data_IF_964370060121
#
_entry.id   IF_964370060121
#
_cell.length_a   1.000
_cell.length_b   1.000
_cell.length_c   1.000
_cell.angle_alpha   90.00
_cell.angle_beta   90.00
_cell.angle_gamma   90.00
#
_symmetry.space_group_name_H-M   'P 1'
#
loop_
_entity.id
_entity.type
_entity.pdbx_description
1 polymer ?
#
# COMPACT_ATOMS: atom_id res chain seq x y z
N UNK A 1 4.34 -21.96 30.76
CA UNK A 1 4.15 -21.14 29.28
C UNK A 1 2.84 -22.46 29.15
N UNK A 2 2.54 -21.69 27.94
CA UNK A 2 1.05 -22.13 27.38
C UNK A 2 1.42 -23.05 25.91
N UNK A 3 1.00 -24.02 25.72
CA UNK A 3 1.44 -24.99 24.42
C UNK A 3 -0.05 -25.14 24.05
N UNK A 4 0.20 -24.81 22.99
CA UNK A 4 -0.96 -24.79 21.70
C UNK A 4 -0.22 -25.80 20.86
N UNK A 5 -1.48 -27.34 20.72
CA UNK A 5 -0.91 -28.24 19.82
C UNK A 5 -1.72 -28.32 18.52
N UNK A 6 -1.00 -28.54 17.27
CA UNK A 6 -1.44 -28.02 15.68
C UNK A 6 -1.86 -26.65 15.49
N UNK A 7 -1.51 -25.65 16.33
CA UNK A 7 -2.44 -24.48 16.15
C UNK A 7 -2.64 -24.03 14.38
N UNK A 8 -4.02 -23.24 14.83
CA UNK A 8 -4.82 -22.33 13.34
C UNK A 8 -3.56 -21.35 13.39
N UNK A 9 -2.58 -20.98 12.21
CA UNK A 9 -2.22 -19.94 12.02
C UNK A 9 -2.36 -18.74 11.19
N UNK A 10 -2.26 -17.22 11.87
CA UNK A 10 -2.57 -16.40 11.50
C UNK A 10 -1.92 -16.34 10.02
N UNK A 11 -2.94 -15.73 9.10
CA UNK A 11 -2.21 -15.27 7.41
C UNK A 11 -2.89 -14.29 7.25
N UNK A 12 -2.02 -13.63 6.05
CA UNK A 12 -2.32 -12.18 5.60
C UNK A 12 -3.69 -12.83 4.65
N UNK A 13 -4.24 -11.37 3.90
CA UNK A 13 -5.26 -11.80 2.75
C UNK A 13 -4.48 -12.40 1.89
N UNK A 14 -5.05 -13.27 1.15
CA UNK A 14 -4.82 -13.93 -0.10
C UNK A 14 -4.11 -15.37 0.10
N UNK A 15 -3.64 -15.40 1.76
CA UNK A 15 -2.75 -16.82 1.35
C UNK A 15 -3.45 -17.66 2.53
N UNK A 16 -4.35 -17.30 3.54
CA UNK A 16 -5.12 -17.84 3.89
C UNK A 16 -5.90 -17.30 5.64
N UNK A 17 -6.47 -17.83 5.98
CA UNK A 17 -7.84 -17.72 7.56
C UNK A 17 -6.70 -16.68 8.24
N UNK A 18 -7.45 -15.17 8.57
CA UNK A 18 -6.65 -14.85 9.68
C UNK A 18 -6.57 -15.46 11.49
N UNK A 19 -6.44 -16.57 11.49
CA UNK A 19 -6.77 -17.36 12.77
C UNK A 19 -6.54 -16.12 13.92
N UNK A 20 -7.07 -15.88 15.02
CA UNK A 20 -7.23 -15.23 15.68
C UNK A 20 -7.53 -16.10 17.39
N UNK A 21 -6.73 -16.53 18.37
CA UNK A 21 -6.82 -16.82 19.61
C UNK A 21 -7.14 -15.64 20.44
N UNK A 22 -8.19 -16.39 21.85
CA UNK A 22 -8.10 -15.04 23.28
C UNK A 22 -7.90 -16.08 24.05
N UNK A 23 -6.87 -14.99 25.14
CA UNK A 23 -6.38 -15.80 26.11
C UNK A 23 -6.47 -14.93 27.48
N UNK A 24 -7.40 -15.37 27.73
CA UNK A 24 -8.33 -14.67 29.54
C UNK A 24 -7.64 -15.09 30.10
N UNK A 25 -7.19 -13.80 30.90
CA UNK A 25 -6.69 -13.46 32.16
C UNK A 25 -7.37 -13.13 33.62
N UNK A 26 -7.40 -13.70 34.36
CA UNK A 26 -8.14 -13.72 35.46
C UNK A 26 -7.35 -13.47 36.62
N UNK A 27 -7.18 -12.52 37.49
CA UNK A 27 -6.88 -12.11 38.58
C UNK A 27 -8.17 -12.41 39.72
N UNK A 28 -7.45 -13.14 41.20
CA UNK A 28 -8.26 -13.30 42.19
C UNK A 28 -7.84 -13.44 43.47
N UNK A 29 -8.05 -12.75 43.77
CA UNK A 29 -8.31 -12.24 45.70
C UNK A 29 -9.25 -13.08 46.48
N UNK A 30 -8.63 -13.91 47.36
CA UNK A 30 -9.08 -14.87 48.48
C UNK A 30 -10.29 -15.08 47.99
N UNK A 31 -10.19 -16.16 46.57
CA UNK A 31 -10.76 -16.95 45.77
C UNK A 31 -11.91 -16.77 45.06
N UNK A 32 -11.98 -14.96 45.49
CA UNK A 32 -13.09 -13.62 44.37
C UNK A 32 -12.45 -13.57 43.46
N UNK A 33 -12.78 -13.61 41.97
CA UNK A 33 -12.39 -12.98 41.24
C UNK A 33 -12.30 -11.37 41.20
N UNK A 34 -11.21 -10.81 40.93
CA UNK A 34 -10.87 -9.55 41.31
C UNK A 34 -10.98 -8.67 39.76
N UNK A 35 -10.02 -8.85 39.01
CA UNK A 35 -10.61 -8.55 37.48
C UNK A 35 -10.33 -9.73 36.21
N UNK A 36 -10.84 -9.42 34.91
CA UNK A 36 -10.80 -9.97 34.07
C UNK A 36 -10.04 -9.12 32.66
N UNK A 37 -9.25 -9.87 31.96
CA UNK A 37 -9.06 -8.71 30.80
C UNK A 37 -8.62 -10.22 29.60
N UNK A 38 -9.20 -10.27 28.29
CA UNK A 38 -9.13 -10.66 27.37
C UNK A 38 -8.09 -10.24 26.64
N UNK A 39 -7.25 -11.10 25.95
CA UNK A 39 -6.06 -10.92 25.34
C UNK A 39 -6.37 -11.17 23.67
N UNK A 40 -6.79 -11.25 22.57
CA UNK A 40 -6.27 -11.63 20.92
C UNK A 40 -4.90 -11.37 20.98
N UNK A 41 -4.87 -12.86 20.32
CA UNK A 41 -3.27 -12.78 19.36
C UNK A 41 -3.49 -13.78 18.25
N UNK A 42 -2.71 -13.78 17.42
CA UNK A 42 -2.48 -14.84 16.01
C UNK A 42 -1.50 -15.56 16.12
N UNK A 43 -1.50 -16.95 16.02
CA UNK A 43 0.07 -17.79 15.89
C UNK A 43 0.42 -17.44 14.80
N UNK A 44 1.52 -16.65 14.48
CA UNK A 44 2.54 -16.67 13.19
C UNK A 44 4.03 -17.05 13.40
N UNK A 45 4.84 -16.74 12.07
CA UNK A 45 6.23 -16.98 12.28
C UNK A 45 6.74 -15.88 10.62
N UNK A 46 7.21 -14.55 11.23
CA UNK A 46 7.51 -13.57 9.91
C UNK A 46 9.29 -14.33 10.17
N UNK A 47 9.30 -13.77 8.64
CA UNK A 47 11.25 -14.05 7.82
C UNK A 47 11.20 -13.30 7.47
N UNK A 48 12.72 -12.98 6.85
CA UNK A 48 13.05 -11.71 5.80
C UNK A 48 13.99 -11.83 5.38
N UNK A 49 14.14 -12.15 3.74
CA UNK A 49 15.55 -12.62 3.10
C UNK A 49 14.84 -11.20 2.25
N UNK A 50 16.73 -11.06 2.26
CA UNK A 50 17.61 -10.15 1.17
C UNK A 50 17.92 -10.83 -0.16
N UNK A 51 16.78 -10.95 -1.21
CA UNK A 51 17.01 -11.92 -2.36
C UNK A 51 18.00 -11.41 -3.67
N UNK A 52 19.05 -11.54 -4.28
CA UNK A 52 19.68 -11.15 -5.10
C UNK A 52 19.25 -11.86 -6.76
N UNK A 53 18.28 -11.95 -6.81
CA UNK A 53 18.12 -12.14 -8.21
C UNK A 53 18.05 -11.02 -8.71
N UNK A 54 18.77 -9.62 -8.76
CA UNK A 54 18.95 -8.54 -9.74
C UNK A 54 20.33 -8.53 -9.36
N UNK A 55 21.05 -7.97 -10.51
CA UNK A 55 22.32 -8.08 -10.78
C UNK A 55 22.40 -6.63 -9.79
N UNK A 56 23.26 -7.16 -8.46
CA UNK A 56 24.07 -5.94 -7.86
C UNK A 56 22.69 -5.65 -7.03
N UNK A 57 21.93 -5.92 -6.70
CA UNK A 57 21.11 -4.83 -5.62
C UNK A 57 20.06 -6.12 -4.80
N UNK A 58 20.20 -6.20 -3.68
CA UNK A 58 19.62 -6.83 -2.37
C UNK A 58 17.79 -6.83 -2.86
N UNK A 59 17.02 -7.30 -2.44
CA UNK A 59 15.17 -7.17 -2.49
C UNK A 59 15.19 -7.63 -1.37
N UNK A 60 14.39 -6.80 -0.52
CA UNK A 60 14.10 -7.11 0.61
C UNK A 60 12.60 -7.88 0.49
N UNK A 61 12.42 -9.47 1.02
CA UNK A 61 11.10 -10.33 0.70
C UNK A 61 10.74 -10.97 1.80
N UNK A 62 9.56 -10.59 1.90
CA UNK A 62 8.90 -11.14 3.02
C UNK A 62 8.29 -12.47 3.26
N UNK A 63 8.63 -13.59 3.94
CA UNK A 63 8.24 -14.95 4.40
C UNK A 63 6.81 -14.61 5.77
N UNK A 64 5.93 -15.32 5.44
CA UNK A 64 5.03 -15.86 6.24
C UNK A 64 5.26 -17.10 7.37
N UNK A 65 4.67 -17.40 8.04
CA UNK A 65 4.73 -19.44 8.36
C UNK A 65 5.60 -20.35 7.37
N UNK A 66 6.45 -19.71 6.93
CA UNK A 66 7.44 -20.00 5.51
C UNK A 66 7.38 -20.12 3.83
N UNK A 67 6.12 -19.76 4.27
CA UNK A 67 5.25 -19.43 2.83
C UNK A 67 6.09 -17.66 2.60
N UNK A 68 6.58 -17.56 0.69
CA UNK A 68 7.12 -16.32 0.59
C UNK A 68 6.08 -15.23 0.24
N UNK A 69 5.41 -13.99 0.61
CA UNK A 69 4.24 -13.05 0.45
C UNK A 69 4.35 -11.91 -1.05
N UNK A 70 3.96 -12.06 -1.43
CA UNK A 70 4.11 -11.18 -2.51
C UNK A 70 2.94 -9.66 -1.76
N UNK A 71 3.91 -8.78 -1.86
CA UNK A 71 3.01 -7.57 -0.82
C UNK A 71 2.56 -6.59 -1.90
N UNK A 72 1.09 -6.02 -1.41
CA UNK A 72 0.19 -5.80 -2.37
C UNK A 72 -0.10 -4.57 -1.70
N UNK A 73 -0.07 -3.35 -1.44
CA UNK A 73 -0.71 -2.49 -0.33
C UNK A 73 -0.65 -0.79 -0.47
N UNK A 74 -0.70 -0.13 0.21
CA UNK A 74 -0.74 1.32 0.18
C UNK A 74 -0.13 1.87 1.33
N UNK A 75 0.17 3.21 1.40
CA UNK A 75 0.18 3.88 2.36
C UNK A 75 -0.91 4.59 3.12
N UNK A 76 -0.63 4.59 4.48
CA UNK A 76 -1.77 5.42 5.19
C UNK A 76 -1.34 6.25 6.24
N UNK A 77 -1.66 7.75 5.83
CA UNK A 77 -1.37 8.91 6.02
C UNK A 77 -2.57 9.01 7.50
N UNK A 78 -2.51 10.24 7.86
CA UNK A 78 -3.65 10.41 8.80
C UNK A 78 -5.21 9.76 8.95
N UNK A 79 -5.73 8.96 9.67
CA UNK A 79 -6.81 8.50 9.55
C UNK A 79 -8.03 9.25 9.20
N UNK A 80 -8.36 10.33 9.84
CA UNK A 80 -8.73 11.31 9.48
C UNK A 80 -8.41 12.37 9.95
N UNK A 81 -8.68 13.77 9.44
CA UNK A 81 -8.32 15.35 10.05
C UNK A 81 -9.00 15.41 11.26
N UNK A 82 -9.61 15.05 11.40
CA UNK A 82 -10.60 15.66 13.00
C UNK A 82 -10.43 14.64 14.02
N UNK A 83 -9.70 13.46 13.62
CA UNK A 83 -9.39 11.88 14.58
C UNK A 83 -10.65 11.12 14.39
N UNK A 84 -11.58 11.53 14.11
CA UNK A 84 -12.83 10.90 13.86
C UNK A 84 -13.01 9.64 13.43
N UNK A 85 -12.32 8.34 13.35
CA UNK A 85 -11.63 7.17 13.18
C UNK A 85 -11.98 5.77 14.13
N UNK A 86 -12.40 5.98 15.18
CA UNK A 86 -13.10 4.47 15.75
C UNK A 86 -13.97 4.12 15.13
N UNK A 87 -14.41 3.13 15.55
CA UNK A 87 -15.64 1.94 15.19
C UNK A 87 -15.79 2.11 13.65
N UNK A 88 -16.96 1.77 13.49
CA UNK A 88 -17.06 1.60 11.92
C UNK A 88 -15.90 2.15 10.86
N UNK A 89 -15.74 2.91 11.31
CA UNK A 89 -14.09 4.46 10.75
C UNK A 89 -13.44 3.14 10.07
N UNK A 90 -12.62 2.91 11.02
CA UNK A 90 -11.27 2.25 10.97
C UNK A 90 -12.03 0.69 9.80
N UNK A 91 -12.92 0.28 10.69
CA UNK A 91 -13.61 -1.13 9.96
C UNK A 91 -13.83 -1.02 8.40
N UNK A 92 -14.10 0.02 8.22
CA UNK A 92 -15.02 0.32 6.72
C UNK A 92 -13.99 0.12 6.09
N UNK A 93 -12.66 1.13 6.65
CA UNK A 93 -11.54 1.43 5.63
C UNK A 93 -10.70 0.13 5.64
N UNK A 94 -10.40 -0.40 6.57
CA UNK A 94 -10.04 -1.68 6.37
C UNK A 94 -10.51 -2.67 5.88
N UNK A 95 -11.71 -3.12 5.58
CA UNK A 95 -12.54 -3.93 4.67
C UNK A 95 -12.38 -3.01 3.42
N UNK A 96 -12.07 -2.14 2.77
CA UNK A 96 -12.45 -1.91 1.73
C UNK A 96 -10.62 -2.16 0.80
N UNK A 97 -9.66 -1.99 2.18
CA UNK A 97 -8.33 -2.41 1.53
C UNK A 97 -8.25 -3.77 1.35
N UNK A 98 -8.85 -4.37 2.37
CA UNK A 98 -8.92 -6.13 1.90
C UNK A 98 -9.92 -6.73 0.47
N UNK A 99 -11.02 -5.63 0.41
CA UNK A 99 -11.80 -5.58 -0.90
C UNK A 99 -11.19 -5.99 -2.04
N UNK A 100 -10.07 -4.91 -2.05
CA UNK A 100 -9.18 -4.30 -3.42
C UNK A 100 -8.17 -5.46 -3.48
N UNK A 101 -7.70 -6.17 -2.66
CA UNK A 101 -7.01 -7.65 -2.63
C UNK A 101 -5.55 -7.22 -2.14
N UNK A 102 -5.62 -6.21 -1.25
CA UNK A 102 -4.47 -5.78 -0.59
C UNK A 102 -3.94 -6.46 0.56
N UNK A 103 -2.95 -6.86 0.73
CA UNK A 103 -2.45 -7.67 1.82
C UNK A 103 -1.61 -6.87 3.23
N UNK A 104 -1.28 -5.62 2.83
CA UNK A 104 -0.27 -4.80 3.61
C UNK A 104 -0.65 -3.04 3.55
N UNK A 105 -0.34 -2.33 4.82
CA UNK A 105 -1.25 -1.05 4.83
C UNK A 105 0.75 -1.06 5.21
N UNK A 106 1.04 0.39 5.08
CA UNK A 106 2.43 1.26 5.26
C UNK A 106 1.71 2.47 6.44
N UNK A 107 1.81 2.36 7.29
CA UNK A 107 1.51 3.55 8.42
C UNK A 107 2.71 4.74 8.28
N UNK A 108 2.79 5.76 7.34
CA UNK A 108 3.34 6.59 7.09
C UNK A 108 3.51 7.37 8.44
N UNK A 109 4.94 7.93 8.89
CA UNK A 109 5.48 8.81 10.04
C UNK A 109 4.68 7.67 11.06
N UNK A 110 4.21 6.76 11.31
CA UNK A 110 3.28 5.77 12.31
C UNK A 110 2.79 7.06 12.43
N UNK A 111 1.35 7.03 11.91
CA UNK A 111 0.46 8.27 12.34
C UNK A 111 -0.66 7.85 12.93
N UNK A 112 -0.85 6.27 13.16
CA UNK A 112 -2.16 5.58 13.86
C UNK A 112 -1.40 4.53 15.32
N UNK A 113 -1.86 4.52 16.54
CA UNK A 113 -1.78 4.12 17.60
C UNK A 113 -3.01 3.91 18.48
N UNK A 114 -3.78 3.49 17.73
CA UNK A 114 -4.87 2.91 18.41
C UNK A 114 -5.44 1.44 18.14
N UNK A 115 -5.40 0.88 19.09
CA UNK A 115 -5.36 -0.28 19.43
C UNK A 115 -6.54 -0.64 18.40
N UNK A 116 -7.04 -0.21 18.13
CA UNK A 116 -8.78 -0.50 17.05
C UNK A 116 -8.43 -1.16 16.07
N UNK A 117 -7.19 0.10 15.41
CA UNK A 117 -6.75 0.07 13.72
C UNK A 117 -5.93 -1.45 13.96
N UNK A 118 -5.12 -1.77 14.63
CA UNK A 118 -4.35 -2.96 14.52
C UNK A 118 -5.46 -4.47 14.94
N UNK A 119 -6.60 -4.33 15.97
CA UNK A 119 -7.47 -5.45 16.15
C UNK A 119 -8.55 -5.32 14.69
N UNK A 120 -8.54 -4.64 13.70
CA UNK A 120 -9.23 -4.54 11.94
C UNK A 120 -8.61 -5.46 11.72
N UNK A 121 -7.03 -4.72 11.97
CA UNK A 121 -5.66 -5.36 10.57
C UNK A 121 -5.81 -6.89 10.97
N UNK A 122 -5.44 -7.03 12.26
CA UNK A 122 -5.64 -9.21 12.86
C UNK A 122 -6.29 -9.69 12.30
N UNK A 123 -8.03 -8.94 12.46
CA UNK A 123 -9.07 -9.64 12.08
C UNK A 123 -9.64 -9.79 10.42
N UNK A 124 -8.94 -8.69 9.96
CA UNK A 124 -9.06 -8.92 8.54
C UNK A 124 -7.71 -9.01 7.32
N UNK A 125 -6.92 -9.69 8.22
CA UNK A 125 -5.59 -10.15 7.75
C UNK A 125 -4.59 -9.28 6.79
N UNK A 126 -4.57 -7.99 7.28
CA UNK A 126 -3.59 -6.79 7.06
C UNK A 126 -2.85 -6.55 7.37
N UNK A 127 -1.32 -6.81 6.73
CA UNK A 127 -0.08 -6.71 7.71
C UNK A 127 -0.11 -4.92 7.97
N UNK A 128 0.53 -4.68 8.91
CA UNK A 128 1.11 -3.62 8.92
C UNK A 128 2.60 -3.10 9.02
N UNK A 129 2.91 -2.86 8.06
CA UNK A 129 4.13 -1.68 8.11
C UNK A 129 4.51 -0.36 9.16
N UNK A 130 5.05 -0.50 10.65
CA UNK A 130 4.78 0.78 11.58
C UNK A 130 5.86 0.92 11.50
N UNK A 131 5.90 2.55 10.85
CA UNK A 131 6.92 3.81 10.72
C UNK A 131 7.08 4.49 12.69
N UNK A 132 8.30 4.91 12.72
CA UNK A 132 8.09 5.61 13.93
C UNK A 132 7.93 7.51 13.68
N UNK A 133 7.85 7.87 14.41
CA UNK A 133 7.62 9.31 13.82
C UNK A 133 8.45 10.62 13.32
N UNK A 134 9.43 9.74 12.32
CA UNK A 134 10.12 10.36 11.89
C UNK A 134 9.93 10.94 10.04
N UNK A 135 10.62 11.78 9.80
CA UNK A 135 10.19 12.15 8.61
C UNK A 135 11.68 12.85 7.94
N UNK A 136 12.02 12.46 6.36
CA UNK A 136 12.80 13.04 5.58
C UNK A 136 13.67 14.21 6.12
N UNK A 137 12.83 15.52 6.73
CA UNK A 137 13.64 16.78 6.86
C UNK A 137 13.41 17.11 8.53
N UNK A 138 13.04 15.96 9.84
CA UNK A 138 12.81 16.33 10.99
C UNK A 138 13.64 15.12 11.51
N UNK A 139 14.62 14.84 11.56
CA UNK A 139 15.52 13.38 11.90
C UNK A 139 15.97 13.86 13.23
N UNK A 140 15.89 15.05 13.52
CA UNK A 140 16.58 15.55 14.57
C UNK A 140 15.23 15.88 15.86
N UNK A 141 15.63 14.99 16.42
CA UNK A 141 14.53 15.09 18.06
C UNK A 141 14.62 16.05 18.96
N UNK A 142 14.00 16.84 19.18
CA UNK A 142 14.04 17.61 20.30
C UNK A 142 14.51 17.48 21.63
N UNK A 143 13.49 16.45 21.87
CA UNK A 143 13.22 15.36 23.02
C UNK A 143 13.53 13.88 22.63
N UNK A 144 14.80 13.57 22.50
CA UNK A 144 14.92 12.26 22.03
C UNK A 144 14.71 10.98 23.53
N UNK A 145 14.65 11.85 24.43
CA UNK A 145 14.53 10.63 25.87
C UNK A 145 12.80 10.25 25.87
N UNK A 146 12.24 11.46 25.33
CA UNK A 146 10.68 11.56 25.40
C UNK A 146 10.37 10.13 24.20
N UNK A 147 11.21 11.11 23.20
CA UNK A 147 10.92 9.70 22.18
C UNK A 147 10.97 8.55 22.26
N UNK A 148 12.27 8.51 22.53
CA UNK A 148 12.55 7.17 23.12
C UNK A 148 11.64 6.22 24.23
N UNK A 149 11.11 7.14 25.35
CA UNK A 149 10.21 6.29 26.35
C UNK A 149 8.56 6.02 25.16
N UNK A 150 8.34 7.09 24.17
CA UNK A 150 6.82 6.70 23.34
C UNK A 150 7.17 5.51 22.47
N UNK A 151 8.20 5.31 21.96
CA UNK A 151 8.82 4.02 21.24
C UNK A 151 8.81 2.96 21.63
N UNK A 152 9.35 3.01 23.09
CA UNK A 152 9.14 1.76 24.05
C UNK A 152 8.01 1.17 24.23
N UNK A 153 6.81 2.40 24.28
CA UNK A 153 5.58 1.92 24.99
C UNK A 153 4.67 1.63 24.01
N UNK A 154 4.72 2.36 22.88
CA UNK A 154 4.43 1.82 21.12
C UNK A 154 4.64 0.38 21.19
N UNK A 155 5.59 -0.28 21.05
CA UNK A 155 6.27 -1.33 20.60
C UNK A 155 5.69 -2.54 21.73
N UNK A 156 5.78 -2.17 23.01
CA UNK A 156 5.37 -2.97 24.53
C UNK A 156 3.64 -3.18 23.85
N UNK A 157 2.88 -1.97 23.88
CA UNK A 157 1.48 -1.84 23.32
C UNK A 157 1.16 -2.76 22.38
N UNK A 158 1.91 -2.67 21.58
CA UNK A 158 1.37 -3.20 20.01
C UNK A 158 2.10 -4.95 19.89
N UNK A 159 2.92 -5.05 19.96
CA UNK A 159 3.92 -6.25 20.28
C UNK A 159 2.84 -7.64 19.43
N UNK A 160 1.87 -7.77 20.59
CA UNK A 160 0.96 -9.12 20.42
C UNK A 160 0.57 -8.89 19.10
N UNK A 161 -0.64 -8.00 18.21
CA UNK A 161 -0.83 -7.44 17.15
C UNK A 161 -0.08 -8.90 16.01
N UNK A 162 -0.92 -10.11 15.61
CA UNK A 162 0.00 -10.48 14.79
C UNK A 162 -0.05 -9.55 13.31
N UNK A 163 -0.89 -9.09 13.22
CA UNK A 163 -1.34 -8.17 11.65
C UNK A 163 0.36 -7.10 11.44
N UNK A 164 1.23 -6.68 13.05
CA UNK A 164 2.60 -5.95 12.40
C UNK A 164 3.40 -6.84 12.31
N UNK A 165 4.10 -6.41 10.62
CA UNK A 165 4.98 -7.33 9.89
C UNK A 165 6.19 -6.46 9.89
N UNK A 166 6.25 -5.36 10.25
CA UNK A 166 7.98 -4.85 10.52
C UNK A 166 7.75 -3.59 11.45
N UNK A 167 8.92 -3.41 11.94
CA UNK A 167 8.96 -1.97 12.55
C UNK A 167 10.07 -0.88 11.46
N UNK A 168 9.71 0.43 11.32
CA UNK A 168 10.34 1.53 10.59
C UNK A 168 10.60 2.50 11.16
N UNK A 169 11.79 2.77 11.39
CA UNK A 169 12.75 4.05 11.89
C UNK A 169 12.51 5.11 11.41
N UNK A 170 12.50 5.54 10.26
CA UNK A 170 12.15 6.52 9.88
C UNK A 170 11.71 6.88 8.07
N UNK A 171 10.78 7.83 7.95
CA UNK A 171 10.80 8.04 6.38
C UNK A 171 11.62 8.82 5.46
N UNK A 172 11.94 7.60 4.48
CA UNK A 172 13.06 8.29 3.57
C UNK A 172 14.68 8.75 3.79
N UNK A 173 14.77 8.46 4.86
CA UNK A 173 15.83 8.65 6.28
C UNK A 173 16.04 8.06 7.39
N UNK A 174 17.77 7.68 7.91
CA UNK A 174 17.56 6.96 8.44
C UNK A 174 17.34 8.02 9.90
N UNK A 175 16.97 7.30 11.29
CA UNK A 175 17.52 8.18 12.55
C UNK A 175 18.56 8.62 12.24
N UNK A 176 18.96 9.91 13.53
CA UNK A 176 20.18 10.01 14.56
C UNK A 176 21.27 8.49 14.70
N UNK A 177 22.21 8.61 14.61
CA UNK A 177 22.55 7.11 14.83
C UNK A 177 22.31 6.88 16.13
N UNK A 178 22.71 7.49 17.15
CA UNK A 178 22.76 6.98 18.41
C UNK A 178 20.86 6.34 18.65
N UNK A 179 20.23 7.03 18.06
CA UNK A 179 18.64 6.96 18.23
C UNK A 179 18.21 5.43 17.13
N UNK A 180 18.66 5.83 15.88
CA UNK A 180 18.74 4.25 15.66
C UNK A 180 19.35 2.76 15.87
N UNK A 181 20.08 3.06 16.61
CA UNK A 181 20.57 2.42 17.14
C UNK A 181 19.84 1.75 18.74
N UNK A 182 19.85 2.52 19.78
CA UNK A 182 18.50 2.53 20.28
C UNK A 182 17.23 2.10 19.83
N UNK A 183 16.77 2.00 18.80
CA UNK A 183 15.11 1.52 18.34
C UNK A 183 15.64 0.22 17.89
N UNK A 184 16.61 0.00 17.28
CA UNK A 184 17.02 -1.66 16.71
C UNK A 184 17.55 -2.54 18.13
N UNK A 185 18.05 -1.84 18.60
CA UNK A 185 18.34 -2.80 20.37
C UNK A 185 16.82 -3.05 20.75
N UNK A 186 16.29 -1.73 21.15
CA UNK A 186 15.06 -1.59 21.77
C UNK A 186 14.30 -2.76 21.70
N UNK A 187 13.87 -2.61 20.39
CA UNK A 187 13.29 -3.59 19.38
C UNK A 187 13.22 -5.37 19.35
N UNK A 188 14.39 -5.51 19.17
CA UNK A 188 15.36 -6.65 19.70
C UNK A 188 15.01 -6.94 20.66
N UNK A 189 15.04 -6.31 21.72
CA UNK A 189 14.53 -7.35 23.51
C UNK A 189 13.17 -6.97 23.46
N UNK A 190 12.21 -6.25 23.17
CA UNK A 190 11.27 -6.16 23.62
C UNK A 190 10.31 -6.96 22.32
N UNK A 191 10.22 -7.13 21.02
CA UNK A 191 9.96 -7.82 20.06
C UNK A 191 10.16 -9.56 20.03
N UNK A 192 11.73 -9.11 20.85
CA UNK A 192 11.81 -10.92 21.00
C UNK A 192 12.72 -11.35 19.61
N UNK A 193 13.08 -10.15 18.48
CA UNK A 193 13.29 -10.55 17.24
C UNK A 193 12.19 -11.21 16.30
N UNK A 194 11.25 -11.33 16.82
CA UNK A 194 10.17 -11.50 16.13
C UNK A 194 10.08 -10.73 14.73
N UNK A 195 10.09 -9.35 15.13
CA UNK A 195 9.86 -9.15 13.79
C UNK A 195 11.35 -7.68 12.87
N UNK A 196 11.46 -8.08 11.46
CA UNK A 196 12.39 -6.80 11.44
C UNK A 196 12.70 -5.50 12.01
N UNK A 197 13.51 -4.77 12.57
CA UNK A 197 13.49 -3.26 12.34
C UNK A 197 14.61 -2.92 11.38
N UNK A 198 13.74 -1.91 10.58
CA UNK A 198 14.52 -1.37 8.98
C UNK A 198 14.56 -0.44 9.58
N UNK A 199 15.79 1.26 9.43
CA UNK A 199 16.27 2.10 9.43
C UNK A 199 15.39 2.51 8.78
N UNK A 200 15.27 2.97 7.51
CA UNK A 200 15.06 3.88 6.24
C UNK A 200 13.97 3.02 5.36
N UNK A 201 12.53 3.53 5.23
CA UNK A 201 11.83 3.15 4.48
C UNK A 201 11.92 2.95 3.00
N UNK A 202 12.65 3.38 2.24
CA UNK A 202 13.04 3.79 0.91
C UNK A 202 14.69 3.13 0.17
N UNK A 203 15.42 2.72 1.43
CA UNK A 203 16.73 2.26 1.36
C UNK A 203 17.08 0.80 2.01
N UNK A 204 18.30 0.11 1.49
CA UNK A 204 18.61 -1.08 2.30
C UNK A 204 17.95 -1.84 1.69
N UNK A 205 17.73 -2.54 0.56
CA UNK A 205 17.08 -3.72 0.27
C UNK A 205 15.45 -3.33 -0.58
N UNK A 206 15.70 -1.47 -0.48
CA UNK A 206 14.07 -0.83 -0.78
C UNK A 206 14.66 0.00 -2.10
N UNK A 207 14.00 0.23 -3.23
CA UNK A 207 14.03 0.94 -4.25
C UNK A 207 13.53 2.12 -4.49
N UNK A 208 13.79 2.83 -3.14
CA UNK A 208 13.12 4.18 -3.21
C UNK A 208 12.32 4.70 -3.52
N UNK A 209 11.26 6.07 -3.70
CA UNK A 209 10.30 6.31 -3.94
C UNK A 209 9.52 6.94 -4.83
N UNK A 210 8.27 7.05 -5.44
CA UNK A 210 8.03 7.37 -6.93
C UNK A 210 7.79 6.03 -8.17
N UNK A 211 7.39 5.97 -8.61
CA UNK A 211 6.98 7.29 -9.85
C UNK A 211 5.98 8.23 -9.00
N UNK A 212 5.74 9.69 -9.50
CA UNK A 212 4.77 10.57 -9.12
C UNK A 212 4.27 10.75 -10.64
N UNK A 213 2.54 10.84 -10.58
CA UNK A 213 1.66 11.51 -11.50
C UNK A 213 0.87 9.93 -12.59
N UNK A 214 0.20 10.81 -13.50
CA UNK A 214 -0.39 9.94 -14.07
C UNK A 214 0.29 9.81 -15.42
N UNK A 215 0.97 8.18 -15.16
CA UNK A 215 1.75 7.24 -16.53
C UNK A 215 1.29 6.26 -16.84
N UNK A 216 1.08 6.22 -18.53
CA UNK A 216 0.47 4.96 -18.68
C UNK A 216 0.88 3.76 -18.54
N UNK A 217 0.10 2.86 -18.73
CA UNK A 217 0.69 1.43 -18.20
C UNK A 217 1.89 0.51 -18.80
N UNK A 218 1.86 1.00 -20.11
CA UNK A 218 3.49 0.95 -20.86
C UNK A 218 4.50 1.29 -20.19
N UNK A 219 4.43 2.85 -19.65
CA UNK A 219 5.23 3.26 -18.93
C UNK A 219 5.65 2.37 -18.13
N UNK A 220 4.92 2.02 -16.75
CA UNK A 220 4.99 1.80 -15.46
C UNK A 220 6.16 0.14 -16.18
N UNK A 221 5.40 -0.63 -16.94
CA UNK A 221 6.19 -2.01 -17.49
C UNK A 221 7.78 -1.67 -18.19
N UNK A 222 7.62 -0.85 -18.95
CA UNK A 222 9.37 -0.08 -19.34
C UNK A 222 10.09 -0.04 -18.85
N UNK A 223 9.75 0.53 -17.48
CA UNK A 223 10.75 1.38 -15.94
C UNK A 223 10.32 0.69 -15.29
N UNK A 224 9.67 -0.64 -15.05
CA UNK A 224 9.66 -1.51 -13.11
C UNK A 224 10.66 -2.47 -13.81
N UNK A 225 11.80 -2.71 -12.94
CA UNK A 225 12.64 -3.92 -13.20
C UNK A 225 14.04 -3.24 -12.87
N UNK A 226 15.11 -4.38 -13.06
CA UNK A 226 16.11 -4.00 -12.93
C UNK A 226 17.10 -4.54 -13.50
N UNK A 227 16.88 -4.37 -15.15
CA UNK A 227 17.85 -4.84 -16.46
C UNK A 227 17.53 -3.47 -16.76
N UNK A 228 17.04 -1.96 -16.44
CA UNK A 228 16.78 -0.74 -17.01
C UNK A 228 17.92 -0.45 -16.56
N UNK A 229 18.99 0.13 -17.33
CA UNK A 229 20.42 0.64 -17.26
C UNK A 229 20.40 1.38 -16.06
N UNK A 230 20.89 1.23 -14.74
CA UNK A 230 21.32 2.24 -13.42
C UNK A 230 21.59 3.32 -14.13
N UNK A 231 22.20 3.24 -15.36
CA UNK A 231 23.23 4.83 -15.88
C UNK A 231 22.09 5.65 -16.63
N UNK A 232 20.76 5.61 -16.70
CA UNK A 232 19.83 7.49 -16.51
C UNK A 232 20.31 7.94 -15.03
N UNK A 233 20.68 9.39 -15.48
CA UNK A 233 20.58 10.15 -14.20
C UNK A 233 19.21 10.28 -13.61
N UNK A 234 19.26 10.19 -11.79
CA UNK A 234 18.29 9.82 -11.24
C UNK A 234 17.15 10.75 -11.15
N UNK A 235 15.99 10.91 -11.49
CA UNK A 235 15.22 12.21 -11.52
C UNK A 235 15.54 12.59 -10.09
N UNK A 236 14.97 14.11 -9.43
CA UNK A 236 15.60 14.65 -8.76
C UNK A 236 15.42 14.10 -7.03
N UNK A 237 14.74 13.09 -7.33
CA UNK A 237 14.76 12.13 -5.97
C UNK A 237 14.73 10.89 -6.03
N UNK A 238 15.00 10.33 -6.98
CA UNK A 238 15.75 8.79 -6.68
C UNK A 238 16.07 7.89 -8.08
N UNK A 239 16.12 6.90 -8.53
CA UNK A 239 16.18 6.11 -9.25
C UNK A 239 14.96 6.22 -9.94
N UNK A 240 15.34 6.21 -11.57
CA UNK A 240 14.46 5.98 -12.97
C UNK A 240 13.49 4.78 -12.50
N UNK A 241 13.62 4.13 -12.13
CA UNK A 241 13.29 2.75 -12.00
C UNK A 241 12.88 1.85 -11.20
N UNK A 242 11.47 2.22 -10.61
CA UNK A 242 10.80 0.67 -9.53
C UNK A 242 11.72 -0.50 -9.81
N UNK A 243 11.86 -1.13 -9.05
CA UNK A 243 12.34 -2.42 -8.52
C UNK A 243 12.13 -2.90 -7.10
N UNK A 244 12.39 -4.46 -6.82
CA UNK A 244 11.97 -5.02 -5.71
C UNK A 244 10.63 -4.80 -4.55
N UNK A 245 11.08 -4.47 -3.53
CA UNK A 245 10.14 -3.95 -2.84
C UNK A 245 9.82 -2.23 -2.49
N UNK A 246 8.96 -1.61 -3.18
CA UNK A 246 8.49 0.14 -3.43
C UNK A 246 7.59 0.31 -2.34
N UNK A 247 8.08 0.91 -1.71
CA UNK A 247 7.30 1.60 -0.17
C UNK A 247 6.40 3.08 -0.84
N UNK A 248 6.53 3.93 -1.87
CA UNK A 248 6.27 4.82 -2.21
C UNK A 248 6.23 4.86 -4.17
N UNK A 249 4.56 4.57 -4.36
CA UNK A 249 4.64 5.09 -6.44
C UNK A 249 3.04 5.50 -5.97
N UNK A 250 2.98 7.03 -6.48
CA UNK A 250 1.48 7.46 -6.61
C UNK A 250 1.26 7.96 -7.80
N UNK A 251 0.16 8.41 -8.06
CA UNK A 251 -0.18 8.44 -8.87
C UNK A 251 -1.71 9.57 -8.68
N UNK A 252 -2.14 10.97 -9.28
CA UNK A 252 -2.56 11.73 -9.49
C UNK A 252 -4.49 11.31 -9.60
N UNK A 253 -5.24 11.06 -8.40
CA UNK A 253 -6.91 10.26 -8.46
C UNK A 253 -7.55 11.60 -8.47
N UNK A 254 -9.17 11.34 -9.20
CA UNK A 254 -9.98 12.04 -9.18
C UNK A 254 -10.97 11.19 -8.45
N UNK A 255 -12.40 11.73 -7.23
CA UNK A 255 -13.13 11.51 -7.03
C UNK A 255 -14.55 11.58 -8.02
N UNK A 256 -15.68 10.63 -7.61
CA UNK A 256 -17.06 11.10 -8.49
C UNK A 256 -17.55 11.95 -8.81
N UNK A 257 -17.97 11.93 -9.51
CA UNK A 257 -19.15 13.16 -9.95
C UNK A 257 -19.82 13.46 -8.84
N UNK A 258 -20.80 12.80 -7.82
CA UNK A 258 -20.71 12.58 -6.71
C UNK A 258 -20.68 12.88 -5.53
N UNK A 259 -19.22 13.00 -5.40
CA UNK A 259 -18.51 13.06 -4.16
C UNK A 259 -17.89 14.59 -4.80
N UNK A 260 -17.48 14.75 -5.68
CA UNK A 260 -16.67 16.04 -5.71
C UNK A 260 -18.20 17.50 -5.56
N UNK A 261 -19.29 17.20 -5.55
CA UNK A 261 -20.40 18.22 -5.98
C UNK A 261 -20.55 18.14 -4.28
N UNK A 262 -19.75 17.60 -2.73
CA UNK A 262 -20.09 17.57 -1.78
C UNK A 262 -18.82 18.43 -1.08
N UNK A 263 -18.02 18.60 -1.31
CA UNK A 263 -16.84 19.87 -1.35
C UNK A 263 -16.66 21.02 -2.07
N UNK A 264 -17.01 20.77 -3.09
CA UNK A 264 -16.85 21.94 -4.25
C UNK A 264 -18.10 22.78 -4.67
N UNK A 265 -17.65 24.18 -4.50
CA UNK A 265 -19.11 24.93 -4.39
C UNK A 265 -19.49 25.00 -6.06
N UNK A 266 -20.92 25.09 -6.31
CA UNK A 266 -21.34 24.78 -7.62
C UNK A 266 -20.89 25.78 -8.79
N UNK A 267 -20.55 27.01 -8.27
CA UNK A 267 -19.72 28.35 -8.99
C UNK A 267 -18.57 28.14 -9.47
N UNK A 268 -18.09 26.92 -8.84
CA UNK A 268 -16.63 26.50 -9.21
C UNK A 268 -16.43 25.35 -9.78
N UNK A 269 -17.96 24.69 -10.99
CA UNK A 269 -17.76 23.23 -10.80
C UNK A 269 -16.88 23.34 -12.33
N UNK A 270 -17.61 24.38 -13.19
CA UNK A 270 -17.29 24.85 -14.74
C UNK A 270 -16.61 26.09 -14.67
N UNK A 271 -15.90 26.68 -16.05
CA UNK A 271 -15.08 25.60 -16.65
C UNK A 271 -13.56 24.78 -15.04
N UNK A 272 -12.97 23.95 -15.57
CA UNK A 272 -11.63 24.06 -14.29
C UNK A 272 -10.88 25.14 -14.83
N UNK A 273 -9.66 25.21 -13.56
CA UNK A 273 -9.09 26.09 -13.74
C UNK A 273 -7.84 25.38 -14.28
N UNK A 274 -7.43 26.46 -15.15
CA UNK A 274 -5.54 26.10 -15.36
C UNK A 274 -4.79 25.49 -14.86
N UNK A 275 -3.87 24.74 -15.21
CA UNK A 275 -2.31 24.38 -14.50
C UNK A 275 -1.42 26.07 -13.84
N UNK A 276 -1.86 27.44 -14.68
CA UNK A 276 -1.54 28.24 -14.51
C UNK A 276 -2.19 29.11 -13.16
N UNK A 277 -3.75 28.87 -13.47
CA UNK A 277 -4.47 29.45 -12.92
C UNK A 277 -3.95 28.81 -11.02
N UNK A 278 -4.12 28.03 -10.91
CA UNK A 278 -3.26 26.84 -9.47
C UNK A 278 -2.20 27.02 -9.07
N UNK A 279 -1.60 27.94 -9.63
CA UNK A 279 -0.17 27.98 -9.49
C UNK A 279 0.26 29.40 -8.60
N UNK A 280 -0.71 30.07 -9.10
CA UNK A 280 -0.31 31.80 -8.67
C UNK A 280 -1.91 31.86 -7.37
N UNK A 281 -2.57 30.64 -6.96
CA UNK A 281 -4.01 30.60 -6.51
C UNK A 281 -3.80 29.71 -5.04
N UNK A 282 -3.28 29.95 -3.71
CA UNK A 282 -3.04 29.11 -2.97
C UNK A 282 -4.42 28.86 -2.46
N UNK A 283 -5.42 29.96 -2.55
CA UNK A 283 -6.55 29.53 -1.72
C UNK A 283 -7.41 28.89 -2.86
N UNK A 284 -6.94 28.57 -4.53
CA UNK A 284 -8.21 27.41 -5.50
C UNK A 284 -8.51 26.33 -4.33
N UNK A 285 -10.02 26.41 -4.54
CA UNK A 285 -10.92 24.99 -3.95
C UNK A 285 -10.40 23.79 -4.73
N UNK A 286 -10.01 24.07 -6.10
CA UNK A 286 -9.50 22.65 -7.03
C UNK A 286 -8.01 22.15 -6.54
N UNK A 287 -7.15 22.95 -5.96
CA UNK A 287 -5.58 22.15 -5.42
C UNK A 287 -4.98 22.52 -6.30
N UNK A 288 -3.44 22.13 -6.21
CA UNK A 288 -2.37 22.32 -6.83
C UNK A 288 -1.90 21.25 -7.39
N UNK A 289 -2.87 20.05 -6.78
CA UNK A 289 -2.79 18.32 -7.64
C UNK A 289 -3.46 18.31 -9.03
N UNK A 290 -3.98 18.96 -9.61
CA UNK A 290 -4.57 18.74 -10.08
C UNK A 290 -4.06 18.42 -11.93
N UNK A 291 -4.70 16.99 -12.04
CA UNK A 291 -4.37 16.63 -13.60
C UNK A 291 -4.87 16.58 -14.88
N UNK A 292 -5.66 17.85 -15.04
CA UNK A 292 -6.73 17.85 -16.23
C UNK A 292 -6.05 17.89 -17.77
N UNK A 293 -4.67 18.08 -17.74
CA UNK A 293 -4.07 17.63 -19.06
C UNK A 293 -4.10 16.28 -19.35
N UNK A 294 -3.35 15.63 -18.49
CA UNK A 294 -3.27 13.86 -18.63
C UNK A 294 -4.92 13.64 -18.94
N UNK A 295 -5.78 13.87 -18.45
CA UNK A 295 -7.55 13.59 -18.91
C UNK A 295 -7.97 14.34 -20.12
N UNK A 296 -7.50 15.48 -20.61
CA UNK A 296 -7.71 15.84 -21.77
C UNK A 296 -7.00 15.40 -23.00
N UNK A 297 -5.68 15.57 -22.65
CA UNK A 297 -4.76 14.36 -23.78
C UNK A 297 -5.42 12.89 -24.20
N UNK A 298 -5.07 12.27 -23.33
CA UNK A 298 -6.26 10.90 -23.34
C UNK A 298 -7.26 10.76 -24.07
N UNK A 299 -8.48 11.59 -23.30
CA UNK A 299 -9.71 11.20 -23.90
C UNK A 299 -10.39 12.55 -24.34
N UNK A 300 -9.63 13.63 -24.74
CA UNK A 300 -10.04 15.22 -25.28
C UNK A 300 -10.92 15.96 -24.17
N UNK A 301 -10.94 17.07 -24.66
CA UNK A 301 -11.81 17.85 -23.58
C UNK A 301 -13.07 18.00 -23.52
N UNK A 302 -13.21 18.52 -22.47
CA UNK A 302 -14.82 17.95 -21.73
C UNK A 302 -15.74 19.06 -21.73
N UNK A 303 -16.67 19.09 -21.84
CA UNK A 303 -17.52 19.92 -21.86
C UNK A 303 -18.70 20.19 -20.52
N UNK A 304 -17.94 19.58 -19.12
CA UNK A 304 -18.60 19.82 -18.02
C UNK A 304 -17.74 19.28 -17.13
N UNK A 305 -18.36 19.35 -15.74
CA UNK A 305 -17.40 18.57 -14.90
C UNK A 305 -17.73 17.00 -14.73
N UNK A 306 -19.03 16.99 -15.29
CA UNK A 306 -19.50 15.26 -14.96
C UNK A 306 -18.88 14.68 -15.65
N UNK A 307 -18.96 14.81 -17.25
CA UNK A 307 -17.97 14.33 -17.85
C UNK A 307 -16.52 14.01 -17.62
N UNK A 308 -15.60 15.17 -17.45
CA UNK A 308 -14.56 15.22 -16.56
C UNK A 308 -14.24 14.53 -15.24
N UNK A 309 -15.07 14.10 -14.82
CA UNK A 309 -14.88 13.27 -13.59
C UNK A 309 -15.09 12.22 -14.05
N UNK A 310 -16.10 11.40 -15.07
CA UNK A 310 -15.87 10.02 -15.92
C UNK A 310 -14.71 9.51 -17.12
N UNK A 311 -14.36 10.88 -17.38
CA UNK A 311 -12.58 10.27 -18.05
C UNK A 311 -11.56 10.38 -16.80
N UNK A 312 -11.98 10.81 -15.84
CA UNK A 312 -10.53 11.02 -14.93
C UNK A 312 -11.11 9.42 -14.31
N UNK A 313 -11.86 8.97 -14.14
CA UNK A 313 -12.13 7.50 -13.89
C UNK A 313 -11.77 6.87 -14.38
N UNK A 314 -11.74 6.62 -15.71
CA UNK A 314 -11.32 5.90 -17.00
C UNK A 314 -9.53 5.81 -16.94
N UNK A 315 -9.44 6.98 -16.56
CA UNK A 315 -8.08 6.88 -16.50
C UNK A 315 -7.09 6.31 -15.15
N UNK A 316 -7.32 6.74 -13.74
CA UNK A 316 -7.12 5.95 -12.77
C UNK A 316 -7.47 4.30 -12.78
N UNK A 317 -8.59 4.05 -13.54
CA UNK A 317 -8.57 2.67 -13.62
C UNK A 317 -7.40 2.00 -14.33
N UNK A 318 -6.55 2.70 -15.63
CA UNK A 318 -5.91 2.26 -16.34
C UNK A 318 -4.27 2.27 -15.58
N UNK A 319 -4.35 3.43 -15.19
CA UNK A 319 -2.70 3.86 -14.61
C UNK A 319 -2.77 2.93 -13.45
N UNK A 320 -3.64 2.64 -12.55
CA UNK A 320 -3.38 2.46 -11.09
C UNK A 320 -3.54 0.73 -11.65
N UNK A 321 -4.25 0.21 -12.21
CA UNK A 321 -3.86 -1.01 -12.43
C UNK A 321 -2.69 -1.21 -13.44
N UNK A 322 -2.13 -0.44 -14.39
CA UNK A 322 -0.57 -0.78 -14.78
C UNK A 322 0.62 -0.56 -14.14
N UNK A 323 -0.01 0.26 -13.35
CA UNK A 323 1.00 0.30 -11.63
C UNK A 323 1.66 -1.71 -11.53
N UNK A 324 0.30 -1.57 -10.45
CA UNK A 324 0.55 -3.14 -10.26
C UNK A 324 0.65 -4.48 -10.76
N UNK A 325 0.10 -4.47 -12.48
CA UNK A 325 0.58 -5.43 -13.40
C UNK A 325 2.00 -5.00 -13.79
N UNK A 326 2.50 -3.89 -13.77
CA UNK A 326 4.25 -4.06 -14.12
C UNK A 326 5.02 -4.51 -13.24
N UNK A 327 4.50 -4.25 -11.81
CA UNK A 327 5.16 -5.14 -10.65
C UNK A 327 5.21 -6.38 -10.43
N UNK A 328 3.73 -7.16 -10.85
CA UNK A 328 3.13 -8.66 -11.07
C UNK A 328 3.87 -9.12 -12.16
N UNK A 329 3.89 -8.50 -13.42
CA UNK A 329 5.21 -8.98 -14.33
C UNK A 329 6.53 -9.68 -13.85
N UNK A 330 7.10 -9.26 -13.49
CA UNK A 330 8.48 -8.94 -12.96
C UNK A 330 8.36 -9.76 -11.02
N UNK A 331 7.23 -10.30 -10.83
CA UNK A 331 6.87 -10.80 -9.78
C UNK A 331 8.56 -12.59 -9.29
N UNK A 332 8.79 -12.28 -8.30
CA UNK A 332 10.17 -13.41 -7.86
C UNK A 332 11.44 -12.65 -8.45
N UNK A 333 11.34 -12.52 -9.79
CA UNK A 333 12.57 -11.99 -10.77
C UNK A 333 13.16 -10.77 -9.78
N UNK A 334 12.74 -9.63 -9.86
CA UNK A 334 13.39 -8.11 -9.85
C UNK A 334 12.18 -7.53 -8.44
N UNK A 335 10.78 -8.03 -8.85
CA UNK A 335 10.00 -7.74 -7.48
C UNK A 335 9.38 -8.18 -6.48
N UNK A 336 9.58 -7.30 -5.26
CA UNK A 336 8.71 -8.44 -4.32
C UNK A 336 7.70 -7.44 -3.72
N UNK A 337 6.61 -6.66 -4.15
CA UNK A 337 5.85 -5.81 -3.73
C UNK A 337 5.91 -4.13 -4.07
N UNK A 338 4.54 -4.08 -3.59
CA UNK A 338 4.25 -2.41 -4.30
C UNK A 338 3.60 -1.65 -3.13
N UNK A 339 3.35 -0.47 -2.57
CA UNK A 339 2.71 0.06 -1.89
C UNK A 339 2.53 1.41 -2.63
N UNK A 340 1.31 1.53 -3.03
CA UNK A 340 1.09 3.13 -3.60
C UNK A 340 0.92 4.33 -2.33
N UNK A 341 1.64 5.55 -2.88
CA UNK A 341 1.47 6.74 -2.09
C UNK A 341 0.39 7.95 -2.66
N UNK A 342 -1.14 7.45 -1.62
CA UNK A 342 -1.09 6.79 -0.82
C UNK A 342 -2.57 6.15 -1.25
N UNK A 343 -3.57 4.82 0.24
CA UNK A 343 -4.56 4.58 -0.51
C UNK A 343 -5.59 4.91 0.06
N UNK A 344 -5.66 5.67 0.96
CA UNK A 344 -7.19 6.44 1.32
C UNK A 344 -6.66 7.90 1.76
N UNK A 345 -7.84 8.76 1.42
CA UNK A 345 -7.79 10.23 1.99
C UNK A 345 -7.98 10.61 3.59
N UNK A 346 -7.58 11.60 4.10
CA UNK A 346 -7.64 12.40 5.07
C UNK A 346 -8.99 12.96 5.42
N UNK A 347 -9.05 13.80 4.43
CA UNK A 347 -9.88 14.84 4.13
C UNK A 347 -10.87 14.92 2.46
N UNK A 348 -11.79 15.72 2.29
CA UNK A 348 -12.08 15.88 0.92
C UNK A 348 -11.28 16.28 0.09
N UNK A 349 -10.32 15.01 -0.75
CA UNK A 349 -9.31 15.61 -1.73
C UNK A 349 -9.35 15.79 -3.20
N UNK A 350 -8.16 15.86 -4.43
CA UNK A 350 -8.38 15.41 -5.33
C UNK A 350 -6.68 14.06 -5.80
N UNK A 351 -6.31 13.62 -4.60
CA UNK A 351 -4.75 13.40 -5.13
C UNK A 351 -4.54 12.26 -4.09
N UNK A 352 -3.80 11.31 -4.44
CA UNK A 352 -3.28 9.71 -3.72
C UNK A 352 -4.23 9.46 -2.48
N UNK A 353 -5.59 8.88 -3.28
CA UNK A 353 -6.50 8.16 -3.01
C UNK A 353 -6.94 7.05 -3.87
N UNK A 354 -7.66 5.55 -3.48
CA UNK A 354 -8.19 4.48 -4.04
C UNK A 354 -9.36 4.86 -3.84
N UNK A 355 -10.11 5.19 -2.73
CA UNK A 355 -11.75 5.65 -2.22
C UNK A 355 -11.49 6.78 -2.12
N UNK A 356 -12.42 7.87 -1.90
CA UNK A 356 -12.43 9.25 -1.69
C UNK A 356 -13.32 9.15 0.09
N UNK A 357 -13.25 10.14 0.60
CA UNK A 357 -13.30 10.56 1.81
C UNK A 357 -14.90 10.32 2.07
N UNK A 358 -15.69 10.23 1.35
CA UNK A 358 -16.64 9.79 1.56
C UNK A 358 -17.13 8.24 1.66
N UNK A 359 -16.04 7.70 1.64
CA UNK A 359 -15.80 5.54 1.18
C UNK A 359 -16.45 5.77 -0.37
N UNK A 360 -16.76 6.28 -1.22
CA UNK A 360 -16.47 5.82 -2.63
C UNK A 360 -15.72 5.63 -3.49
N UNK A 361 -15.48 4.34 -3.92
CA UNK A 361 -14.09 3.73 -4.72
C UNK A 361 -14.50 4.78 -5.84
N UNK A 362 -13.18 5.31 -6.19
CA UNK A 362 -12.73 5.87 -7.69
C UNK A 362 -12.32 4.64 -8.93
N UNK A 363 -11.90 5.14 -9.64
CA UNK A 363 -11.25 4.41 -10.94
C UNK A 363 -10.00 3.67 -10.20
N UNK A 364 -9.32 4.34 -9.36
CA UNK A 364 -7.95 3.96 -8.82
C UNK A 364 -8.39 2.29 -7.73
N UNK A 365 -9.53 2.45 -7.37
CA UNK A 365 -9.93 1.62 -6.27
C UNK A 365 -10.10 -0.27 -7.26
N UNK A 366 -10.50 0.02 -8.37
CA UNK A 366 -10.52 -0.63 -9.22
C UNK A 366 -9.95 -1.04 -9.97
N UNK A 367 -9.43 -0.25 -10.37
CA UNK A 367 -8.13 -0.48 -11.01
C UNK A 367 -7.17 -1.27 -10.65
N UNK A 368 -6.51 -0.89 -9.12
CA UNK A 368 -6.16 -2.00 -8.29
C UNK A 368 -6.45 -2.99 -7.65
N UNK A 369 -7.82 -3.06 -7.17
CA UNK A 369 -8.78 -4.43 -7.38
C UNK A 369 -7.85 -5.27 -8.11
N UNK A 370 -8.66 -5.27 -9.27
CA UNK A 370 -8.15 -6.02 -10.42
C UNK A 370 -6.98 -6.10 -10.62
N UNK A 371 -6.12 -5.63 -10.67
CA UNK A 371 -4.33 -6.49 -10.59
C UNK A 371 -3.95 -6.59 -9.53
N UNK A 372 -4.45 -7.14 -8.53
CA UNK A 372 -4.04 -7.67 -7.14
C UNK A 372 -4.91 -8.53 -6.87
N UNK A 373 -6.05 -9.39 -8.00
CA UNK A 373 -6.42 -10.49 -7.93
C UNK A 373 -5.26 -11.42 -7.41
N UNK A 374 -5.39 -12.51 -6.68
CA UNK A 374 -4.72 -13.70 -6.30
C UNK A 374 -4.18 -15.23 -7.58
N UNK A 375 -5.15 -14.47 -8.51
CA UNK A 375 -5.26 -15.11 -9.95
C UNK A 375 -5.42 -14.26 -10.74
N UNK A 376 -4.94 -13.66 -11.42
CA UNK A 376 -4.80 -12.73 -12.46
C UNK A 376 -4.03 -13.01 -14.10
N UNK A 377 -5.13 -12.77 -14.80
CA UNK A 377 -4.57 -12.47 -16.09
C UNK A 377 -4.14 -11.03 -16.47
N UNK A 378 -2.98 -11.04 -17.12
CA UNK A 378 -2.82 -9.32 -17.54
C UNK A 378 -2.02 -9.45 -19.07
N UNK A 379 -1.84 -8.16 -19.58
CA UNK A 379 -1.29 -8.01 -20.59
C UNK A 379 -0.43 -6.96 -20.55
N UNK A 380 0.65 -7.08 -20.90
CA UNK A 380 1.87 -6.31 -20.96
C UNK A 380 1.84 -5.35 -22.23
N UNK A 381 1.62 -4.25 -21.76
CA UNK A 381 1.34 -2.91 -23.14
C UNK A 381 2.62 -2.59 -24.07
N UNK A 382 4.09 -2.98 -23.26
CA UNK A 382 5.16 -2.72 -23.62
C UNK A 382 5.59 -4.17 -24.75
N UNK A 383 5.05 -5.16 -24.56
CA UNK A 383 5.77 -6.44 -25.37
C UNK A 383 4.39 -7.22 -25.89
N UNK A 384 3.16 -6.92 -25.51
CA UNK A 384 2.09 -7.30 -26.01
C UNK A 384 2.08 -9.07 -25.39
N UNK A 385 2.55 -9.21 -24.71
CA UNK A 385 2.15 -10.48 -23.88
C UNK A 385 1.44 -10.56 -23.00
N UNK A 386 0.87 -11.32 -22.58
CA UNK A 386 -0.19 -12.31 -22.11
C UNK A 386 0.47 -13.08 -20.89
N UNK A 387 0.53 -12.62 -19.43
CA UNK A 387 0.81 -13.70 -18.41
C UNK A 387 -0.45 -13.66 -17.31
N UNK A 388 0.06 -14.90 -16.66
CA UNK A 388 -0.89 -15.51 -15.45
C UNK A 388 -0.36 -15.55 -14.74
N UNK A 389 -0.75 -15.19 -13.46
CA UNK A 389 0.02 -14.18 -12.28
C UNK A 389 -0.81 -14.74 -11.46
N UNK A 390 0.01 -16.11 -10.43
CA UNK A 390 -0.18 -16.50 -9.24
C UNK A 390 0.39 -16.38 -7.92
N UNK A 391 -0.57 -15.48 -7.41
CA UNK A 391 -0.01 -15.43 -5.69
C UNK A 391 -0.72 -16.28 -4.87
N UNK A 392 -1.60 -16.88 -5.12
CA UNK A 392 -1.82 -18.13 -3.87
C UNK A 392 -1.11 -19.02 -3.52
N UNK A 393 -1.14 -20.15 -2.42
CA UNK A 393 -0.08 -20.98 -2.05
C UNK A 393 -0.27 -22.02 -2.57
N UNK A 394 -1.04 -21.84 -3.96
CA UNK A 394 -1.57 -23.53 -4.49
C UNK A 394 -0.66 -23.72 -5.97
N UNK A 395 -0.51 -24.53 -6.29
CA UNK A 395 -0.19 -24.79 -7.51
C UNK A 395 -1.09 -24.74 -8.72
N UNK A 396 -1.10 -24.16 -9.89
CA UNK A 396 -2.58 -24.45 -10.68
C UNK A 396 -2.16 -25.09 -11.79
N UNK A 397 -2.78 -26.51 -11.93
CA UNK A 397 -2.07 -27.30 -12.61
C UNK A 397 -3.67 -27.36 -13.89
N UNK A 398 -3.54 -27.53 -15.34
CA UNK A 398 -4.16 -27.62 -16.27
C UNK A 398 -4.80 -26.19 -16.75
N UNK A 399 -4.17 -25.01 -16.42
CA UNK A 399 -4.55 -23.83 -16.68
C UNK A 399 -4.51 -23.82 -17.94
N UNK A 400 -5.27 -22.70 -18.75
CA UNK A 400 -5.07 -22.00 -20.48
C UNK A 400 -5.44 -20.72 -20.30
N UNK A 401 -4.53 -19.70 -20.95
CA UNK A 401 -5.14 -18.73 -21.14
C UNK A 401 -5.42 -18.61 -22.54
N UNK A 402 -6.73 -17.63 -23.23
CA UNK A 402 -6.62 -17.21 -24.59
C UNK A 402 -6.85 -15.18 -24.58
N UNK A 403 -6.17 -15.27 -25.89
CA UNK A 403 -6.41 -14.12 -25.75
C UNK A 403 -7.06 -13.87 -27.01
N UNK A 404 -7.85 -12.84 -27.51
CA UNK A 404 -8.87 -12.68 -28.24
C UNK A 404 -8.96 -10.84 -28.70
N UNK A 405 -8.48 -10.39 -30.20
CA UNK A 405 -8.06 -9.32 -30.63
C UNK A 405 -9.56 -8.72 -31.04
N UNK A 406 -10.16 -7.52 -30.78
CA UNK A 406 -11.13 -7.12 -31.50
C UNK A 406 -10.70 -5.73 -32.13
N UNK A 407 -11.48 -5.18 -33.06
CA UNK A 407 -11.72 -4.17 -33.92
C UNK A 407 -12.38 -3.21 -33.04
N UNK A 408 -12.39 -1.62 -33.11
CA UNK A 408 -13.26 -0.35 -32.56
C UNK A 408 -14.88 -0.89 -32.85
N UNK A 409 -15.16 -1.67 -33.51
CA UNK A 409 -16.61 -2.04 -34.00
C UNK A 409 -17.06 -3.53 -33.00
N UNK A 410 -16.08 -4.05 -32.47
CA UNK A 410 -16.25 -5.25 -31.72
C UNK A 410 -16.19 -6.63 -32.85
N UNK A 411 -15.83 -6.21 -34.03
CA UNK A 411 -15.55 -7.87 -34.84
C UNK A 411 -14.12 -7.86 -34.77
N UNK A 412 -14.48 -9.37 -34.79
CA UNK A 412 -12.83 -10.06 -34.05
C UNK A 412 -12.00 -10.02 -35.52
N UNK A 413 -10.59 -9.61 -35.00
CA UNK A 413 -9.28 -9.87 -35.76
C UNK A 413 -8.48 -10.81 -35.86
N UNK A 414 -8.50 -11.20 -34.35
CA UNK A 414 -7.38 -12.60 -34.13
C UNK A 414 -7.90 -13.05 -32.95
N UNK A 415 -7.50 -14.28 -32.92
CA UNK A 415 -7.59 -15.37 -31.61
C UNK A 415 -5.93 -15.93 -31.00
N UNK A 416 -5.71 -15.74 -30.37
CA UNK A 416 -4.58 -16.23 -30.03
C UNK A 416 -4.73 -17.38 -28.72
N UNK A 417 -4.39 -18.51 -29.09
CA UNK A 417 -4.98 -19.99 -28.20
C UNK A 417 -3.77 -20.47 -27.54
N UNK A 418 -4.32 -21.11 -25.83
CA UNK A 418 -3.09 -22.42 -25.24
C UNK A 418 -2.35 -22.12 -25.65
N UNK A 419 -1.68 -21.91 -24.50
CA UNK A 419 -0.40 -22.08 -23.54
C UNK A 419 -0.39 -22.84 -22.44
N UNK A 420 0.06 -24.27 -22.03
CA UNK A 420 -0.37 -24.80 -20.80
C UNK A 420 0.69 -24.10 -19.87
#
# INVERSE_FOLDING_TARGET
>A
ALVIRNPKLWWPNGYGEPNLYTCKLTCSVDGKISDEKDITFGIKKYEYKMINNVVNYPVLTFFINGQKIYLKGGNWGMSEYLLRCHGKEYETKIKLHKDMNYNMIRLWTGCVTDDEFYDYCDKYGIMVWNDFWLYVAYNDVAEPEAFKANALDKVRRLRNHPSIAIWCGANETHPAPDLDNYLREMIAQEDKNDRMYKSCSNQDGLSGSGWWGNQPPKHHFETSGSNLAFNKPAYPYGIDHGYGMRTEIGTATFPTFESVKLFIPQESWWPLPTDEQLKDDDDNVWNKHFFGKEVNTQFGESSSLEEFCEKAQLLNIEVMKGMYEAWNDKMWNDEAGLLIWMSHPAYPSFVWQTYDYYYDPTGAYWGAKKACEHLHLQWNSSNNSIKAVNTTTKDLKGAYAKATIYNLNGKEVAAYGRTK
#
